data_IF_466540149900
#
_entry.id   IF_466540149900
#
_cell.length_a   1.000
_cell.length_b   1.000
_cell.length_c   1.000
_cell.angle_alpha   90.00
_cell.angle_beta   90.00
_cell.angle_gamma   90.00
#
_symmetry.space_group_name_H-M   'P 1'
#
loop_
_entity.id
_entity.type
_entity.pdbx_description
1 polymer ?
#
# COMPACT_ATOMS: atom_id res chain seq x y z
N UNK A 1 -20.58 -4.50 -20.18
CA UNK A 1 -20.31 -3.00 -21.08
C UNK A 1 -19.57 -2.38 -20.30
N UNK A 2 -17.96 -1.69 -21.12
CA UNK A 2 -17.68 -0.88 -20.23
C UNK A 2 -18.07 0.36 -21.04
N UNK A 3 -18.28 1.82 -20.32
CA UNK A 3 -18.25 2.85 -21.11
C UNK A 3 -17.72 3.72 -21.76
N UNK A 4 -18.23 4.30 -22.17
CA UNK A 4 -17.40 5.28 -23.95
C UNK A 4 -15.48 6.04 -23.42
N UNK A 5 -16.13 6.35 -22.39
CA UNK A 5 -14.39 7.06 -21.35
C UNK A 5 -13.51 5.57 -21.46
N UNK A 6 -13.60 4.93 -20.91
CA UNK A 6 -12.88 3.29 -20.56
C UNK A 6 -12.42 2.53 -21.90
N UNK A 7 -13.87 2.89 -22.50
CA UNK A 7 -12.90 2.31 -24.46
C UNK A 7 -11.85 3.08 -24.84
N UNK A 8 -11.86 4.84 -24.64
CA UNK A 8 -11.43 5.56 -24.99
C UNK A 8 -9.54 5.32 -24.42
N UNK A 9 -10.01 5.52 -23.45
CA UNK A 9 -8.60 4.97 -22.65
C UNK A 9 -7.70 3.69 -22.92
N UNK A 10 -8.63 2.35 -22.99
CA UNK A 10 -8.24 1.39 -23.52
C UNK A 10 -7.39 1.98 -25.24
N UNK A 11 -7.74 2.90 -26.10
CA UNK A 11 -7.06 2.95 -27.46
C UNK A 11 -5.84 3.71 -27.48
N UNK A 12 -5.26 4.23 -26.12
CA UNK A 12 -4.45 5.38 -25.99
C UNK A 12 -3.08 4.59 -25.54
N UNK A 13 -2.87 3.14 -25.05
CA UNK A 13 -1.74 2.17 -25.05
C UNK A 13 -1.95 0.72 -25.32
N UNK A 14 -1.35 0.28 -25.68
CA UNK A 14 -0.87 -1.42 -25.99
C UNK A 14 -1.06 -2.05 -24.55
N UNK A 15 -2.44 -3.13 -24.54
CA UNK A 15 -2.79 -3.44 -23.35
C UNK A 15 -1.84 -4.87 -22.88
N UNK A 16 -1.04 -5.18 -23.61
CA UNK A 16 -0.06 -6.26 -23.61
C UNK A 16 1.28 -5.88 -23.38
N UNK A 17 1.68 -4.90 -23.48
CA UNK A 17 3.00 -3.76 -23.77
C UNK A 17 2.71 -3.92 -21.81
N UNK A 18 4.36 -3.88 -21.61
CA UNK A 18 4.65 -4.28 -20.11
C UNK A 18 5.90 -2.55 -19.79
N UNK A 19 5.55 -2.02 -19.11
CA UNK A 19 6.35 -0.29 -18.95
C UNK A 19 6.89 -0.58 -17.86
N UNK A 20 7.64 0.64 -17.83
CA UNK A 20 8.78 0.49 -16.29
C UNK A 20 7.48 1.37 -15.46
N UNK A 21 7.96 1.49 -14.22
CA UNK A 21 7.30 1.98 -13.46
C UNK A 21 6.80 3.75 -13.32
N UNK A 22 7.63 4.44 -13.94
CA UNK A 22 7.53 5.94 -14.31
C UNK A 22 6.75 5.84 -15.19
N UNK A 23 6.43 5.38 -16.98
CA UNK A 23 6.03 5.25 -17.45
C UNK A 23 4.33 4.59 -17.22
N UNK A 24 4.16 3.58 -16.67
CA UNK A 24 3.02 3.06 -15.81
C UNK A 24 2.14 4.20 -15.32
N UNK A 25 2.87 4.95 -14.35
CA UNK A 25 2.33 5.82 -13.41
C UNK A 25 1.94 7.39 -14.10
N UNK A 26 2.94 7.98 -15.11
CA UNK A 26 2.59 8.74 -15.67
C UNK A 26 1.14 8.14 -16.79
N UNK A 27 1.30 7.22 -17.41
CA UNK A 27 -0.20 6.94 -18.28
C UNK A 27 -1.28 6.33 -17.70
N UNK A 28 -1.32 5.57 -16.28
CA UNK A 28 -1.95 5.94 -15.06
C UNK A 28 -2.89 7.12 -14.65
N UNK A 29 -2.06 7.85 -14.67
CA UNK A 29 -2.44 9.64 -14.52
C UNK A 29 -3.12 10.25 -15.76
N UNK A 30 -2.53 9.93 -16.74
CA UNK A 30 -2.84 10.58 -17.88
C UNK A 30 -4.57 10.59 -18.20
N UNK A 31 -4.75 9.17 -17.75
CA UNK A 31 -5.98 8.17 -18.17
C UNK A 31 -7.28 8.28 -17.68
N UNK A 32 -6.80 8.93 -16.11
CA UNK A 32 -7.80 9.09 -14.95
C UNK A 32 -8.25 10.35 -15.65
N UNK A 33 -10.24 9.94 -16.02
CA UNK A 33 -11.15 11.15 -16.48
C UNK A 33 -12.42 10.94 -15.56
N UNK A 34 -12.04 10.43 -14.17
CA UNK A 34 -13.51 10.95 -13.47
C UNK A 34 -13.27 12.33 -13.27
N UNK A 35 -14.55 12.95 -12.35
CA UNK A 35 -14.84 14.56 -12.26
C UNK A 35 -14.12 14.54 -10.52
N UNK A 36 -13.50 13.71 -10.21
CA UNK A 36 -13.32 13.38 -8.90
C UNK A 36 -11.77 13.40 -8.45
N UNK A 37 -11.02 13.14 -7.47
CA UNK A 37 -9.72 12.35 -6.99
C UNK A 37 -9.67 11.56 -7.42
N UNK A 38 -9.32 10.39 -8.53
CA UNK A 38 -8.97 8.94 -8.78
C UNK A 38 -7.90 8.72 -7.58
N UNK A 39 -8.34 7.72 -6.99
CA UNK A 39 -6.87 6.84 -6.06
C UNK A 39 -6.61 5.95 -6.94
N UNK A 40 -4.79 5.54 -6.81
CA UNK A 40 -4.37 5.18 -8.08
C UNK A 40 -3.67 3.91 -6.50
N UNK A 41 -3.94 2.77 -6.88
CA UNK A 41 -3.53 1.52 -6.92
C UNK A 41 -2.62 0.68 -7.49
N UNK A 42 -1.85 -0.25 -6.59
CA UNK A 42 -1.38 -1.25 -7.43
C UNK A 42 -2.29 -2.85 -6.76
N UNK A 43 -2.10 -3.56 -7.76
CA UNK A 43 -2.36 -4.88 -7.88
C UNK A 43 -1.07 -6.11 -8.45
N UNK A 44 -0.77 -6.61 -7.12
CA UNK A 44 0.27 -7.67 -7.16
C UNK A 44 -0.10 -8.91 -6.79
N UNK A 45 0.08 -9.67 -8.28
CA UNK A 45 0.30 -11.18 -8.06
C UNK A 45 0.82 -11.62 -7.34
N UNK A 46 1.02 -12.59 -6.36
CA UNK A 46 1.95 -13.09 -5.78
C UNK A 46 2.19 -14.75 -6.04
N UNK A 47 3.33 -15.30 -5.62
CA UNK A 47 3.70 -16.49 -5.95
C UNK A 47 3.35 -17.58 -4.53
N UNK A 48 2.35 -17.15 -3.65
CA UNK A 48 1.70 -17.76 -2.48
C UNK A 48 0.41 -18.68 -2.93
N UNK A 49 0.68 -19.78 -2.13
CA UNK A 49 -0.87 -20.42 -1.85
C UNK A 49 -1.04 -19.69 -0.58
N UNK A 50 -2.66 -18.91 -1.19
CA UNK A 50 -2.98 -18.13 0.67
C UNK A 50 -4.23 -19.63 1.27
N UNK A 51 -4.24 -20.56 0.53
CA UNK A 51 -4.81 -21.04 1.55
C UNK A 51 -4.22 -22.26 2.90
N UNK A 52 -2.82 -21.78 2.84
CA UNK A 52 -1.88 -22.04 3.15
C UNK A 52 -1.50 -21.05 4.59
N UNK A 53 -1.94 -21.13 5.70
CA UNK A 53 -1.43 -20.26 6.44
C UNK A 53 -0.13 -19.38 6.82
N UNK A 54 0.71 -20.27 6.86
CA UNK A 54 2.39 -20.31 6.32
C UNK A 54 2.69 -19.25 5.19
N UNK A 55 2.15 -18.89 4.07
CA UNK A 55 2.29 -18.39 3.19
C UNK A 55 1.22 -17.33 3.25
N UNK A 56 0.21 -16.96 4.00
CA UNK A 56 -0.65 -15.77 3.46
C UNK A 56 0.35 -14.44 4.23
N UNK A 57 0.33 -13.67 3.60
CA UNK A 57 1.04 -12.50 3.67
C UNK A 57 0.13 -11.55 4.26
N UNK A 58 0.55 -10.63 5.28
CA UNK A 58 -0.50 -9.81 5.42
C UNK A 58 0.68 -9.06 6.43
N UNK A 59 0.49 -7.55 6.68
CA UNK A 59 1.83 -6.55 7.07
C UNK A 59 0.95 -4.89 7.17
N UNK A 60 2.15 -4.48 7.01
CA UNK A 60 1.47 -3.03 7.01
C UNK A 60 2.80 -2.16 6.28
N UNK A 61 2.59 -1.05 5.33
CA UNK A 61 3.48 -0.37 5.06
C UNK A 61 3.49 1.46 5.19
N UNK A 62 4.34 2.06 5.56
CA UNK A 62 4.40 3.38 5.61
C UNK A 62 4.58 3.66 4.30
N UNK A 63 3.71 4.74 3.52
CA UNK A 63 3.81 5.29 2.70
C UNK A 63 4.67 6.86 2.88
N UNK A 64 5.67 6.84 2.13
CA UNK A 64 6.85 8.27 2.42
C UNK A 64 5.58 9.02 1.83
N UNK A 65 5.12 9.44 1.07
CA UNK A 65 4.19 10.57 0.59
C UNK A 65 2.79 10.24 1.56
N UNK A 66 2.43 9.50 2.35
CA UNK A 66 1.29 9.56 2.63
C UNK A 66 -0.10 8.72 1.77
N UNK A 67 -1.28 8.55 1.97
CA UNK A 67 -2.29 8.39 0.79
C UNK A 67 -3.01 9.29 0.13
N UNK A 68 -3.12 10.29 1.10
CA UNK A 68 -4.20 11.75 0.44
C UNK A 68 -5.38 11.63 0.88
N UNK A 69 -5.78 10.45 2.24
CA UNK A 69 -7.15 10.40 2.54
C UNK A 69 -6.95 10.81 4.03
N UNK A 70 -7.77 11.58 4.50
CA UNK A 70 -7.97 11.54 6.11
C UNK A 70 -8.67 10.89 6.19
N UNK A 71 -8.26 9.25 7.15
CA UNK A 71 -8.71 8.30 7.87
C UNK A 71 -9.40 8.63 9.20
N UNK A 72 -10.26 7.70 9.59
CA UNK A 72 -11.18 8.38 10.37
C UNK A 72 -10.63 7.13 11.33
N UNK A 73 -9.70 7.01 12.49
CA UNK A 73 -9.60 5.89 13.18
C UNK A 73 -10.34 6.05 14.57
N UNK A 74 -10.90 4.84 14.90
CA UNK A 74 -11.21 4.72 16.00
C UNK A 74 -10.43 3.74 16.69
N UNK A 75 -10.29 3.98 18.10
CA UNK A 75 -9.67 3.59 18.89
C UNK A 75 -10.26 2.80 20.27
N UNK A 76 -10.37 1.18 20.45
CA UNK A 76 -11.11 0.37 21.71
C UNK A 76 -9.92 0.76 22.68
N UNK A 77 -9.84 1.52 23.84
CA UNK A 77 -8.88 1.29 25.09
C UNK A 77 -9.81 2.32 26.22
N UNK A 78 -9.08 1.88 27.14
CA UNK A 78 -9.85 2.30 28.27
C UNK A 78 -8.82 3.52 29.59
N UNK A 79 -8.39 4.19 30.45
CA UNK A 79 -7.74 4.65 31.13
C UNK A 79 -6.55 5.21 30.55
N UNK A 80 -5.55 5.32 30.49
CA UNK A 80 -4.61 6.38 29.99
C UNK A 80 -4.45 6.15 28.76
N UNK A 81 -4.45 4.73 28.30
CA UNK A 81 -3.77 4.53 26.59
C UNK A 81 -5.27 5.44 25.62
N UNK A 82 -7.28 5.38 26.45
CA UNK A 82 -7.39 6.15 26.17
C UNK A 82 -7.07 8.12 25.78
N UNK A 83 -6.87 8.31 26.79
CA UNK A 83 -6.26 9.50 26.70
C UNK A 83 -5.06 10.01 25.97
N UNK A 84 -4.18 8.99 25.47
CA UNK A 84 -2.82 8.82 24.78
C UNK A 84 -3.54 8.98 23.52
N UNK A 85 -4.47 8.23 23.18
CA UNK A 85 -5.01 8.43 22.05
C UNK A 85 -5.61 9.61 21.10
N UNK A 86 -6.79 10.20 22.60
CA UNK A 86 -7.49 11.45 22.36
C UNK A 86 -5.75 12.59 22.04
N UNK A 87 -5.05 12.44 22.33
CA UNK A 87 -3.87 13.81 22.24
C UNK A 87 -3.16 13.57 21.27
N UNK A 88 -3.35 12.02 20.71
CA UNK A 88 -2.84 11.69 19.33
C UNK A 88 -3.50 12.12 18.05
N UNK A 89 -4.93 12.46 18.79
CA UNK A 89 -5.93 12.95 17.38
C UNK A 89 -6.58 11.88 16.69
N UNK A 90 -6.98 10.40 17.66
CA UNK A 90 -7.89 9.62 17.41
C UNK A 90 -9.15 10.62 17.26
N UNK A 91 -10.00 10.27 16.60
CA UNK A 91 -11.61 10.68 15.95
C UNK A 91 -12.64 10.23 16.63
N UNK A 92 -12.01 8.72 17.02
CA UNK A 92 -13.24 8.07 18.24
C UNK A 92 -12.84 7.61 19.04
N UNK A 93 -12.84 7.83 20.33
CA UNK A 93 -12.25 6.83 21.41
C UNK A 93 -13.57 6.29 22.75
N UNK A 94 -13.46 5.05 22.72
CA UNK A 94 -14.30 4.29 23.55
C UNK A 94 -13.85 2.95 23.90
N UNK A 95 -14.99 2.29 24.62
CA UNK A 95 -15.20 0.90 24.84
C UNK A 95 -16.48 0.48 24.79
N UNK A 96 -17.27 0.03 25.82
CA UNK A 96 -18.67 -0.54 25.51
C UNK A 96 -19.43 0.47 24.93
N UNK A 97 -19.31 1.69 24.97
CA UNK A 97 -20.18 2.27 24.31
C UNK A 97 -19.90 2.65 22.72
N UNK A 98 -18.98 2.35 22.70
CA UNK A 98 -18.67 2.09 21.09
C UNK A 98 -18.82 0.67 20.29
N UNK A 99 -18.82 -0.07 21.46
CA UNK A 99 -19.18 -1.83 20.71
C UNK A 99 -20.57 -1.82 21.01
N UNK A 100 -21.20 -0.92 21.65
CA UNK A 100 -22.44 -1.47 21.36
C UNK A 100 -23.37 -0.08 20.27
N UNK A 101 -22.77 1.03 20.21
CA UNK A 101 -23.48 1.19 18.61
C UNK A 101 -22.46 0.76 17.40
N UNK A 102 -21.62 0.03 17.22
CA UNK A 102 -21.14 -1.09 15.98
C UNK A 102 -21.87 -1.88 16.01
N UNK A 103 -22.41 -2.63 17.12
CA UNK A 103 -23.96 -3.65 16.70
C UNK A 103 -24.98 -3.25 16.26
N UNK A 104 -25.17 -1.46 16.34
CA UNK A 104 -26.11 -1.17 16.11
C UNK A 104 -26.44 -0.65 14.76
N UNK A 105 -25.27 -0.74 14.08
CA UNK A 105 -24.77 -0.41 13.04
C UNK A 105 -24.10 0.57 12.46
N UNK A 106 -24.08 1.45 13.68
CA UNK A 106 -23.11 2.86 13.09
C UNK A 106 -22.01 2.50 13.13
N UNK A 107 -20.95 2.99 11.74
CA UNK A 107 -19.90 3.11 11.45
C UNK A 107 -19.02 4.50 11.08
N UNK A 108 -18.47 4.72 11.47
CA UNK A 108 -18.16 6.09 11.50
C UNK A 108 -16.26 6.59 11.45
N UNK A 109 -16.18 4.82 10.85
CA UNK A 109 -14.60 4.75 11.21
C UNK A 109 -14.23 4.23 9.90
N UNK A 110 -13.02 4.65 9.23
CA UNK A 110 -12.17 3.69 8.25
C UNK A 110 -11.52 2.48 8.97
N UNK A 111 -10.78 2.94 10.06
CA UNK A 111 -9.96 1.75 11.26
C UNK A 111 -10.09 1.50 12.33
N UNK A 112 -9.96 0.87 12.65
CA UNK A 112 -9.99 0.37 14.35
C UNK A 112 -8.58 -0.28 15.00
N UNK A 113 -7.99 0.76 15.72
CA UNK A 113 -6.83 0.34 17.20
C UNK A 113 -7.43 -0.36 17.98
N UNK A 114 -6.56 -1.27 18.57
CA UNK A 114 -7.55 -1.76 20.60
C UNK A 114 -6.00 -2.00 21.29
N UNK A 115 -6.34 -2.41 22.39
CA UNK A 115 -5.91 -2.37 23.31
C UNK A 115 -5.73 -4.13 23.32
N UNK A 116 -4.84 -5.11 24.03
CA UNK A 116 -4.95 -5.98 24.11
C UNK A 116 -5.64 -6.47 25.44
N UNK A 117 -6.20 -5.33 25.90
CA UNK A 117 -7.49 -5.43 27.57
C UNK A 117 -8.46 -6.01 26.95
N UNK A 118 -9.06 -4.77 25.80
CA UNK A 118 -10.19 -4.74 24.59
C UNK A 118 -10.76 -5.86 24.17
N UNK A 119 -9.50 -6.64 23.61
CA UNK A 119 -9.32 -7.45 22.28
C UNK A 119 -10.48 -8.78 22.88
N UNK A 120 -11.46 -9.34 23.96
CA UNK A 120 -12.57 -9.68 24.44
C UNK A 120 -13.44 -9.09 23.78
N UNK A 121 -13.78 -7.68 24.03
CA UNK A 121 -14.63 -6.60 23.79
C UNK A 121 -14.87 -6.69 21.54
N UNK A 122 -13.69 -6.05 21.49
CA UNK A 122 -14.16 -6.40 19.82
C UNK A 122 -14.32 -8.06 19.56
N UNK A 123 -13.76 -8.88 19.89
CA UNK A 123 -13.91 -10.35 19.46
C UNK A 123 -15.77 -10.26 19.55
N UNK A 124 -16.53 -10.12 20.57
CA UNK A 124 -17.99 -10.21 20.41
C UNK A 124 -18.29 -9.20 19.16
N UNK A 125 -18.00 -8.31 18.88
CA UNK A 125 -18.60 -7.32 17.65
C UNK A 125 -17.85 -7.90 16.22
N UNK A 126 -16.92 -9.06 16.36
CA UNK A 126 -15.77 -9.57 15.09
C UNK A 126 -16.58 -9.86 14.04
N UNK A 127 -18.12 -9.88 14.22
CA UNK A 127 -19.36 -10.80 13.28
C UNK A 127 -19.46 -9.34 12.66
N UNK A 128 -19.74 -8.04 12.95
CA UNK A 128 -19.59 -7.18 11.90
C UNK A 128 -18.39 -6.12 11.45
N UNK A 129 -17.40 -6.52 12.18
CA UNK A 129 -16.18 -6.09 11.75
C UNK A 129 -15.29 -6.80 11.05
N UNK A 130 -15.24 -8.16 11.00
CA UNK A 130 -14.70 -9.24 10.24
C UNK A 130 -14.88 -8.92 8.98
N UNK A 131 -16.41 -8.94 8.11
CA UNK A 131 -16.92 -9.22 6.87
C UNK A 131 -16.46 -7.78 6.26
N UNK A 132 -16.18 -6.19 6.97
CA UNK A 132 -15.80 -5.16 6.13
C UNK A 132 -13.95 -5.12 6.65
N UNK A 133 -13.21 -6.24 7.35
CA UNK A 133 -11.93 -5.64 7.41
C UNK A 133 -11.23 -4.55 8.19
N UNK A 134 -12.22 -4.21 9.42
CA UNK A 134 -12.49 -2.73 10.00
C UNK A 134 -11.51 -3.74 11.42
N UNK A 135 -11.57 -4.90 11.53
CA UNK A 135 -11.08 -6.13 13.08
C UNK A 135 -9.59 -5.65 13.22
N UNK A 136 -8.86 -5.37 14.54
CA UNK A 136 -7.72 -4.87 14.56
C UNK A 136 -7.55 -6.63 14.57
N UNK A 137 -5.73 -6.52 14.14
CA UNK A 137 -4.93 -7.81 14.20
C UNK A 137 -3.33 -7.42 14.80
N UNK A 138 -3.05 -8.14 16.02
CA UNK A 138 -1.49 -8.04 16.32
C UNK A 138 -0.79 -8.01 15.21
N UNK A 139 -0.73 -8.87 14.13
CA UNK A 139 0.00 -9.00 13.32
C UNK A 139 0.03 -7.22 11.98
N UNK A 140 -1.08 -6.77 12.27
CA UNK A 140 -0.72 -5.67 11.38
C UNK A 140 -0.54 -4.30 12.59
N UNK A 141 0.07 -4.50 13.40
CA UNK A 141 0.33 -3.62 14.60
C UNK A 141 -1.21 -2.41 14.87
N UNK A 142 -2.10 -3.13 14.54
CA UNK A 142 -3.45 -2.56 15.11
C UNK A 142 -3.66 -3.09 16.76
N UNK A 143 -3.15 -3.82 17.31
CA UNK A 143 -3.16 -4.19 18.70
C UNK A 143 -2.14 -4.13 19.33
N UNK A 144 -1.99 -2.90 20.05
CA UNK A 144 -0.70 -2.45 20.67
C UNK A 144 -0.96 -1.93 22.07
N UNK A 145 -0.26 -1.55 22.80
CA UNK A 145 0.16 -0.77 23.77
C UNK A 145 0.08 0.67 23.67
N UNK A 146 1.10 0.88 23.06
CA UNK A 146 1.13 2.05 22.51
C UNK A 146 0.34 2.37 21.45
N UNK A 147 -0.88 3.16 22.06
CA UNK A 147 -2.02 3.84 21.05
C UNK A 147 -1.68 5.13 20.50
N UNK A 148 -0.93 5.83 21.26
CA UNK A 148 -0.56 7.38 20.92
C UNK A 148 0.51 7.07 19.31
N UNK A 149 1.41 6.23 19.22
CA UNK A 149 2.36 5.87 18.54
C UNK A 149 1.35 5.53 16.92
N UNK A 150 0.79 4.34 17.28
CA UNK A 150 0.11 3.66 16.26
C UNK A 150 -1.10 4.31 15.84
N UNK A 151 -1.72 5.35 16.05
CA UNK A 151 -2.63 6.43 15.50
C UNK A 151 -1.83 7.55 14.57
N UNK A 152 -0.96 7.72 14.97
CA UNK A 152 0.28 8.61 14.49
C UNK A 152 0.81 8.28 13.00
N UNK A 153 1.06 6.82 13.02
CA UNK A 153 1.48 6.14 11.94
C UNK A 153 0.94 5.91 10.90
N UNK A 154 -0.56 5.22 11.50
CA UNK A 154 -1.74 5.05 10.38
C UNK A 154 -2.36 6.42 10.51
N UNK A 155 -2.31 7.40 10.69
CA UNK A 155 -2.70 8.84 10.26
C UNK A 155 -1.72 9.75 9.50
N UNK A 156 -0.42 8.91 9.76
CA UNK A 156 1.07 9.31 8.72
C UNK A 156 0.52 8.59 7.15
N UNK A 157 -0.36 7.82 6.96
CA UNK A 157 -0.24 7.00 5.47
C UNK A 157 0.54 5.61 5.70
N UNK A 158 0.31 5.11 6.66
CA UNK A 158 0.27 3.17 7.22
C UNK A 158 -0.52 3.15 6.48
N UNK A 159 -0.32 1.86 5.65
CA UNK A 159 -1.39 1.10 5.17
C UNK A 159 -1.48 -0.28 5.32
N UNK A 160 -2.77 -1.09 5.63
CA UNK A 160 -2.62 -2.23 5.81
C UNK A 160 -2.62 -2.99 4.72
N UNK A 161 -1.92 -4.39 4.22
CA UNK A 161 -2.14 -5.03 3.21
C UNK A 161 -2.22 -6.67 3.87
N UNK A 162 -3.26 -6.87 2.44
CA UNK A 162 -3.42 -8.55 3.06
C UNK A 162 -3.63 -9.37 1.55
N UNK A 163 -3.48 -10.55 1.52
CA UNK A 163 -3.32 -11.65 0.07
C UNK A 163 -4.83 -11.91 0.12
N UNK A 164 -5.74 -11.59 -0.83
CA UNK A 164 -6.56 -12.66 -1.14
C UNK A 164 -6.88 -14.08 -1.15
N UNK A 165 -8.05 -14.62 -1.63
CA UNK A 165 -8.11 -16.22 -2.18
C UNK A 165 -7.29 -16.71 -2.86
N UNK A 166 -6.71 -15.29 -3.99
CA UNK A 166 -6.16 -16.22 -4.98
C UNK A 166 -4.70 -15.80 -5.34
N UNK A 167 -4.25 -15.08 -3.97
CA UNK A 167 -2.44 -14.60 -3.59
C UNK A 167 -2.18 -13.49 -4.28
N UNK A 168 -3.40 -12.35 -4.22
CA UNK A 168 -2.95 -11.07 -4.90
C UNK A 168 -2.84 -10.23 -3.56
N UNK A 169 -2.46 -9.09 -3.93
CA UNK A 169 -2.18 -8.07 -2.88
C UNK A 169 -2.81 -6.96 -3.51
N UNK A 170 -3.50 -6.00 -2.82
CA UNK A 170 -3.82 -4.72 -3.41
C UNK A 170 -3.44 -3.55 -2.57
N UNK A 171 -2.73 -2.65 -2.49
CA UNK A 171 -2.20 -1.44 -1.97
C UNK A 171 -2.65 0.35 -2.50
N UNK A 172 -2.88 0.60 -1.82
CA UNK A 172 -3.21 2.42 -2.38
C UNK A 172 -1.84 2.93 -2.22
N UNK A 173 -1.24 3.74 -3.63
CA UNK A 173 -0.24 4.26 -4.14
C UNK A 173 -0.71 5.90 -3.59
N UNK A 174 -2.37 6.43 -4.21
CA UNK A 174 -2.33 8.01 -3.21
C UNK A 174 -3.04 7.86 -4.33
N UNK A 175 -3.21 9.42 -4.39
CA UNK A 175 -4.25 10.22 -5.36
C UNK A 175 -3.47 10.54 -6.52
N UNK A 176 -4.66 10.70 -7.75
CA UNK A 176 -3.85 11.29 -9.30
C UNK A 176 -3.41 12.66 -8.71
N UNK A 177 -4.06 13.39 -7.56
CA UNK A 177 -3.40 14.72 -7.34
C UNK A 177 -1.88 14.94 -7.23
N UNK A 178 -1.35 13.54 -6.35
CA UNK A 178 -0.03 13.68 -6.25
C UNK A 178 1.00 13.31 -7.61
N UNK A 179 1.99 14.00 -7.23
CA UNK A 179 3.13 13.95 -8.43
C UNK A 179 3.82 12.65 -8.52
N UNK A 180 3.75 12.82 -10.20
CA UNK A 180 4.33 11.29 -10.62
C UNK A 180 5.63 10.58 -9.59
N UNK A 181 6.47 11.78 -9.16
CA UNK A 181 7.28 11.34 -8.18
C UNK A 181 7.38 10.48 -6.94
N UNK A 182 6.28 11.56 -5.86
CA UNK A 182 5.39 10.63 -4.54
C UNK A 182 4.99 9.29 -5.14
N UNK A 183 4.01 9.36 -6.44
CA UNK A 183 3.31 8.00 -6.20
C UNK A 183 4.97 6.61 -6.70
N UNK A 184 5.52 7.40 -7.43
CA UNK A 184 6.71 6.14 -7.46
C UNK A 184 7.53 6.02 -6.10
N UNK A 185 7.35 6.90 -5.14
CA UNK A 185 8.43 6.83 -4.01
C UNK A 185 7.79 6.08 -3.04
N UNK A 186 6.08 5.84 -3.16
CA UNK A 186 4.94 5.38 -2.66
C UNK A 186 5.18 3.90 -3.32
N UNK A 187 4.98 3.64 -4.79
CA UNK A 187 5.06 2.39 -5.21
C UNK A 187 6.92 1.32 -4.85
N UNK A 188 7.56 2.16 -4.50
CA UNK A 188 8.88 1.46 -4.44
C UNK A 188 8.97 1.07 -2.73
N UNK A 189 8.79 2.16 -1.74
CA UNK A 189 8.01 1.48 -0.31
C UNK A 189 7.62 0.02 -0.39
N UNK A 190 6.44 0.30 -1.30
CA UNK A 190 5.03 -0.97 -1.38
C UNK A 190 6.18 -2.16 -1.71
N UNK A 191 6.67 -2.17 -2.83
CA UNK A 191 7.44 -3.44 -3.41
C UNK A 191 8.94 -3.59 -2.58
N UNK A 192 9.32 -2.94 -1.72
CA UNK A 192 10.49 -3.48 -1.04
C UNK A 192 9.94 -4.02 0.08
N UNK A 193 8.72 -3.60 0.49
CA UNK A 193 8.08 -3.91 2.11
C UNK A 193 7.58 -5.42 1.38
N UNK A 194 6.78 -5.93 0.30
CA UNK A 194 6.20 -6.68 -0.20
C UNK A 194 7.53 -8.00 -0.46
N UNK A 195 8.61 -7.93 -0.93
CA UNK A 195 9.51 -8.16 -0.85
C UNK A 195 10.36 -8.95 0.52
N UNK A 196 10.16 -8.08 1.22
CA UNK A 196 10.59 -8.26 2.45
C UNK A 196 9.59 -9.03 3.42
N UNK A 197 8.33 -9.06 2.61
CA UNK A 197 7.54 -10.06 3.67
C UNK A 197 6.65 -11.21 2.47
N UNK A 198 8.27 -11.68 2.24
CA UNK A 198 8.18 -13.06 1.36
C UNK A 198 8.09 -14.01 2.02
N UNK A 199 7.54 -15.00 2.42
CA UNK A 199 7.80 -16.33 3.29
C UNK A 199 8.80 -16.95 2.75
N UNK A 200 9.70 -17.64 3.64
CA UNK A 200 10.45 -18.37 3.35
C UNK A 200 9.99 -20.05 2.91
N UNK A 201 8.14 -20.23 2.78
CA UNK A 201 7.37 -21.27 2.71
C UNK A 201 7.71 -21.27 0.70
N UNK A 202 7.48 -20.14 0.51
CA UNK A 202 7.16 -19.72 -0.96
C UNK A 202 8.56 -20.28 -1.89
N UNK A 203 7.86 -20.92 -3.04
CA UNK A 203 8.29 -21.75 -4.03
C UNK A 203 8.22 -20.81 -5.38
N UNK A 204 9.39 -20.89 -5.90
CA UNK A 204 9.07 -20.22 -7.36
C UNK A 204 9.38 -18.70 -7.40
N UNK A 205 8.76 -18.06 -8.45
CA UNK A 205 8.44 -16.44 -8.73
C UNK A 205 8.14 -16.53 -7.63
N UNK A 206 8.41 -15.02 -6.73
CA UNK A 206 7.53 -14.95 -5.44
C UNK A 206 6.66 -13.66 -6.00
N UNK A 207 7.00 -12.64 -7.17
CA UNK A 207 6.15 -11.87 -7.78
C UNK A 207 5.81 -12.38 -9.25
N UNK A 208 4.31 -12.33 -9.54
CA UNK A 208 4.36 -12.64 -10.96
C UNK A 208 3.61 -11.93 -11.91
N UNK A 209 2.67 -10.85 -11.38
CA UNK A 209 2.62 -9.66 -11.84
C UNK A 209 2.23 -8.39 -11.27
N UNK A 210 2.79 -7.16 -11.85
CA UNK A 210 2.22 -5.94 -11.10
C UNK A 210 1.68 -5.03 -11.70
N UNK A 211 0.54 -4.88 -11.76
CA UNK A 211 -0.67 -4.01 -12.36
C UNK A 211 -1.18 -2.83 -11.71
N UNK A 212 -0.76 -1.45 -12.26
CA UNK A 212 -1.25 -0.11 -11.85
C UNK A 212 -2.43 0.38 -12.13
N UNK A 213 -3.67 0.50 -11.56
CA UNK A 213 -4.71 1.06 -11.75
C UNK A 213 -5.06 2.84 -11.55
N UNK A 214 -6.27 3.50 -11.86
CA UNK A 214 -6.50 4.36 -11.32
C UNK A 214 -7.91 3.56 -11.33
N UNK A 215 -8.94 4.09 -9.66
CA UNK A 215 -10.31 3.63 -9.19
C UNK A 215 -11.06 3.40 -11.14
N UNK A 216 -11.39 4.09 -12.15
CA UNK A 216 -12.45 3.92 -12.73
C UNK A 216 -11.29 3.87 -13.86
N UNK A 217 -9.97 3.91 -13.84
CA UNK A 217 -9.43 3.52 -15.32
C UNK A 217 -8.53 2.21 -15.74
N UNK A 218 -8.58 2.15 -16.77
CA UNK A 218 -8.09 0.55 -17.17
C UNK A 218 -6.28 0.43 -16.30
N UNK A 219 -5.97 -0.87 -15.86
CA UNK A 219 -4.83 -1.54 -15.63
C UNK A 219 -3.89 -1.47 -16.81
N UNK A 220 -2.32 -0.73 -16.36
CA UNK A 220 -1.25 -1.07 -16.90
C UNK A 220 -0.20 -1.39 -16.17
N UNK A 221 -0.55 -2.96 -17.44
CA UNK A 221 1.19 -3.56 -16.67
C UNK A 221 2.56 -3.40 -16.64
N UNK A 222 3.26 -3.37 -15.06
CA UNK A 222 4.52 -3.08 -15.37
C UNK A 222 5.34 -4.30 -15.30
N UNK A 223 6.55 -3.94 -16.24
CA UNK A 223 7.60 -4.97 -16.59
C UNK A 223 8.36 -5.04 -14.87
N UNK A 224 8.42 -6.53 -14.00
CA UNK A 224 8.72 -6.70 -13.58
C UNK A 224 10.99 -7.22 -13.62
N UNK A 225 11.19 -7.29 -14.82
CA UNK A 225 12.40 -6.91 -15.32
C UNK A 225 12.71 -5.55 -15.03
N UNK A 226 11.87 -4.55 -14.85
CA UNK A 226 12.85 -3.07 -15.12
C UNK A 226 12.31 -2.12 -13.61
N UNK A 227 11.49 -3.22 -12.60
CA UNK A 227 11.66 -2.56 -11.23
C UNK A 227 12.77 -1.13 -10.63
N UNK A 228 13.85 -1.72 -11.21
CA UNK A 228 15.16 -0.71 -10.81
C UNK A 228 15.35 0.62 -11.53
N UNK A 229 15.40 1.67 -11.15
CA UNK A 229 15.55 2.78 -11.75
C UNK A 229 17.09 2.62 -13.30
N UNK A 230 16.69 2.42 -14.17
CA UNK A 230 17.76 2.38 -15.11
C UNK A 230 18.74 3.24 -14.53
N UNK A 231 20.03 2.44 -13.80
CA UNK A 231 21.14 3.61 -13.24
C UNK A 231 21.08 3.87 -14.77
N UNK A 232 21.06 5.50 -15.14
CA UNK A 232 21.85 5.89 -16.67
C UNK A 232 23.49 6.19 -16.44
N UNK A 233 24.07 4.92 -16.60
CA UNK A 233 25.28 4.91 -16.50
C UNK A 233 26.56 5.87 -17.47
N UNK A 234 26.29 6.67 -18.13
CA UNK A 234 26.14 8.27 -18.40
C UNK A 234 27.49 8.80 -17.81
N UNK A 235 27.57 8.70 -16.54
CA UNK A 235 28.59 9.25 -15.77
C UNK A 235 29.31 8.68 -15.57
N UNK A 236 29.31 7.39 -15.39
CA UNK A 236 30.89 6.37 -14.94
C UNK A 236 31.77 6.07 -16.41
N UNK A 237 31.15 6.42 -17.14
CA UNK A 237 31.77 6.28 -18.75
C UNK A 237 33.12 6.87 -19.14
N UNK A 238 32.08 8.46 -18.75
CA UNK A 238 33.03 9.68 -18.62
C UNK A 238 33.91 9.75 -17.34
N UNK A 239 33.90 9.37 -16.33
CA UNK A 239 34.89 8.86 -15.69
C UNK A 239 36.22 7.98 -15.97
N UNK A 240 36.00 6.69 -16.20
CA UNK A 240 36.91 6.06 -16.86
C UNK A 240 37.86 6.28 -18.15
N UNK A 241 37.12 6.91 -19.02
CA UNK A 241 37.48 7.16 -19.69
C UNK A 241 38.80 8.69 -19.56
N UNK A 242 38.69 9.83 -18.49
CA UNK A 242 39.57 10.41 -17.99
C UNK A 242 40.62 10.05 -17.31
N UNK A 243 40.63 9.12 -16.34
CA UNK A 243 41.56 8.28 -15.97
C UNK A 243 42.56 7.53 -16.24
N UNK A 244 42.15 6.82 -17.45
CA UNK A 244 43.05 5.52 -18.46
C UNK A 244 43.85 6.80 -19.19
N UNK A 245 43.71 8.08 -19.47
CA UNK A 245 43.96 8.68 -20.83
C UNK A 245 45.43 9.46 -20.08
N UNK A 246 45.12 9.48 -18.79
CA UNK A 246 46.09 10.19 -18.24
C UNK A 246 47.25 9.46 -17.23
N UNK A 247 46.73 8.22 -17.32
CA UNK A 247 48.08 6.64 -16.68
C UNK A 247 48.88 6.35 -18.08
N UNK A 248 48.78 6.65 -19.33
CA UNK A 248 49.46 6.06 -20.06
C UNK A 248 51.18 6.07 -19.97
N UNK A 249 52.36 5.17 -19.78
CA UNK A 249 53.23 5.02 -19.53
C UNK A 249 53.36 5.35 -21.05
N UNK A 250 54.64 6.65 -22.04
CA UNK A 250 55.38 6.53 -22.74
C UNK A 250 56.41 5.80 -22.69
N UNK A 251 56.32 4.62 -22.84
CA UNK A 251 57.04 3.70 -23.59
C UNK A 251 57.78 3.75 -24.67
N UNK A 252 59.27 4.72 -24.97
CA UNK A 252 59.71 4.56 -26.36
C UNK A 252 59.92 6.14 -26.35
#
# INVERSE_FOLDING_TARGET
MSGKKFTDALKRFDRDAHFNPTEALTLVKSIASAKFDETIEVAMRLGVDPRKAEQAVRGTVALPSGTGKNIRVAVFATGEAAEEARKAGADIVGAEDLAAEIEKGIFNFDLAIATPDMMPLVGRIGRVLGPRGLMPNPKTGTVTQDVGRAVGEFKGGKVEYRTDRYGNVHVQLGKVSFTVEQIEANFRAVLDEIQRAKPASAKGRYLRKITVSSTMGPGVKVDLARLRPEIVVESLILGVYWFVDRYRPRFI
#
